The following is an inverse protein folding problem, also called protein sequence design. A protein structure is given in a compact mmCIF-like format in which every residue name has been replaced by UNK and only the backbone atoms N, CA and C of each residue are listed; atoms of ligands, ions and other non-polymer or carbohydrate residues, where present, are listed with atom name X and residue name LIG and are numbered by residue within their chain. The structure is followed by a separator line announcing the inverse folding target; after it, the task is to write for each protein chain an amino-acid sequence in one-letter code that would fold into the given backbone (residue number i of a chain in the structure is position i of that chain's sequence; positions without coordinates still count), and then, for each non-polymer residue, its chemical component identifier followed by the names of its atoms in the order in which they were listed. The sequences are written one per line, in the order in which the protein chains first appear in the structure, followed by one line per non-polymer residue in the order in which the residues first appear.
data_IF_528524470808
#
_entry.id   IF_528524470808
#
_cell.length_a   1.000
_cell.length_b   1.000
_cell.length_c   1.000
_cell.angle_alpha   90.00
_cell.angle_beta   90.00
_cell.angle_gamma   90.00
#
_symmetry.space_group_name_H-M   'P 1'
#
loop_
_entity.id
_entity.type
_entity.pdbx_description
1 polymer ?
#
# COMPACT_ATOMS: atom_id res chain seq x y z
N UNK A 1 20.18 -0.31 24.07
CA UNK A 1 20.35 -0.03 22.63
C UNK A 1 19.34 -0.28 21.80
N UNK A 2 18.49 0.88 21.27
CA UNK A 2 17.25 0.77 20.28
C UNK A 2 17.90 0.05 18.81
N UNK A 3 17.13 -1.40 18.78
CA UNK A 3 17.01 -1.42 17.31
C UNK A 3 15.91 -0.94 16.35
N UNK A 4 16.63 0.07 15.68
CA UNK A 4 15.55 0.59 15.04
C UNK A 4 14.90 0.01 13.84
N UNK A 5 13.90 -0.48 13.50
CA UNK A 5 13.89 -1.04 12.20
C UNK A 5 13.80 -0.43 11.12
N UNK A 6 14.55 -1.05 10.25
CA UNK A 6 14.79 -0.19 8.65
C UNK A 6 13.76 -0.40 7.67
N UNK A 7 13.22 -1.29 7.72
CA UNK A 7 11.95 -1.39 6.61
C UNK A 7 10.59 -0.75 7.02
N UNK A 8 10.15 -0.71 5.73
CA UNK A 8 8.88 -0.20 5.73
C UNK A 8 8.11 -0.91 4.51
N UNK A 9 7.17 -1.23 5.51
CA UNK A 9 6.00 -2.22 4.42
C UNK A 9 4.44 -1.16 3.67
N UNK A 10 5.10 -1.77 2.64
CA UNK A 10 3.58 -0.90 1.40
C UNK A 10 2.63 -1.82 1.23
N UNK A 11 1.45 -1.78 1.53
CA UNK A 11 0.31 -2.66 1.47
C UNK A 11 -0.41 -2.00 0.23
N UNK A 12 -0.23 -2.52 -1.14
CA UNK A 12 -0.75 -1.60 -2.01
C UNK A 12 -1.77 -1.81 -2.80
N UNK A 13 -2.90 -1.44 -2.99
CA UNK A 13 -4.11 -1.86 -3.84
C UNK A 13 -4.08 -1.55 -5.66
N UNK A 14 -4.33 -2.99 -6.00
CA UNK A 14 -3.98 -3.14 -7.43
C UNK A 14 -5.20 -2.62 -7.99
N UNK A 15 -4.70 -1.93 -9.16
CA UNK A 15 -5.51 -0.76 -9.84
C UNK A 15 -6.61 -2.22 -11.13
N UNK A 16 -5.25 -3.11 -10.97
CA UNK A 16 -6.28 -4.17 -12.08
C UNK A 16 -7.31 -4.80 -11.21
N UNK A 17 -6.96 -5.65 -10.52
CA UNK A 17 -7.82 -6.71 -9.79
C UNK A 17 -7.93 -6.41 -8.21
N UNK A 18 -7.75 -5.19 -7.88
CA UNK A 18 -7.93 -4.56 -6.06
C UNK A 18 -8.02 -5.21 -5.29
N UNK A 19 -6.83 -6.09 -5.22
CA UNK A 19 -6.26 -7.07 -4.59
C UNK A 19 -5.31 -6.19 -3.79
N UNK A 20 -5.31 -6.59 -2.22
CA UNK A 20 -4.03 -5.57 -1.72
C UNK A 20 -2.70 -6.53 -1.51
N UNK A 21 -1.72 -5.87 -2.08
CA UNK A 21 -0.31 -7.06 -1.65
C UNK A 21 0.59 -5.82 -1.04
N UNK A 22 1.23 -6.70 0.01
CA UNK A 22 2.24 -6.25 0.71
C UNK A 22 3.98 -6.72 0.09
N UNK A 23 4.30 -5.43 -0.12
CA UNK A 23 5.51 -5.11 -0.62
C UNK A 23 6.43 -4.67 0.97
N UNK A 24 7.71 -5.10 1.18
CA UNK A 24 8.63 -5.08 2.15
C UNK A 24 10.04 -4.39 1.74
N UNK A 25 10.13 -3.33 2.00
CA UNK A 25 11.35 -3.15 1.56
C UNK A 25 12.00 -1.72 2.81
N UNK A 26 13.73 -1.87 2.67
CA UNK A 26 14.69 -2.00 3.52
C UNK A 26 15.21 -0.28 3.02
N UNK A 27 15.36 -0.03 3.93
CA UNK A 27 15.87 1.84 3.65
C UNK A 27 17.34 1.43 2.86
N UNK A 28 18.05 0.74 3.21
CA UNK A 28 19.54 0.26 3.08
C UNK A 28 19.36 -0.40 1.11
N UNK A 29 18.76 -1.65 0.99
CA UNK A 29 18.10 -2.00 -0.26
C UNK A 29 17.94 -0.68 -1.66
N UNK A 30 16.76 0.31 -0.95
CA UNK A 30 16.36 1.66 -1.90
C UNK A 30 17.32 2.60 -1.98
N UNK A 31 18.46 2.90 -1.04
CA UNK A 31 18.91 3.43 -0.99
C UNK A 31 20.49 3.19 -2.01
N UNK A 32 20.67 1.49 -1.89
CA UNK A 32 21.64 0.84 -3.32
C UNK A 32 21.08 1.20 -4.61
N UNK A 33 19.88 0.67 -4.98
CA UNK A 33 19.09 0.54 -6.02
C UNK A 33 18.17 2.08 -6.63
N UNK A 34 18.55 2.99 -5.65
CA UNK A 34 17.37 3.92 -6.40
C UNK A 34 15.98 4.06 -6.50
N UNK A 35 15.57 3.43 -6.65
CA UNK A 35 14.01 2.84 -7.54
C UNK A 35 14.13 1.00 -7.26
N UNK A 36 12.92 0.63 -6.76
CA UNK A 36 12.19 -0.41 -6.54
C UNK A 36 10.75 -0.81 -7.53
N UNK A 37 10.81 -1.23 -8.31
CA UNK A 37 9.35 -1.52 -8.99
C UNK A 37 8.70 -2.96 -8.29
N UNK A 38 7.49 -2.65 -8.23
CA UNK A 38 7.12 -4.05 -7.71
C UNK A 38 5.31 -4.60 -8.18
N UNK A 39 5.29 -5.79 -8.53
CA UNK A 39 4.16 -6.39 -9.16
C UNK A 39 3.11 -6.90 -8.02
N UNK A 40 1.68 -6.51 -8.69
CA UNK A 40 1.07 -7.39 -8.02
C UNK A 40 0.96 -9.50 -8.49
N UNK A 41 0.26 -10.09 -7.49
CA UNK A 41 0.48 -11.45 -7.64
C UNK A 41 -0.36 -11.67 -9.08
N UNK A 42 -1.40 -10.89 -9.67
CA UNK A 42 -2.23 -10.72 -11.00
C UNK A 42 -1.15 -10.61 -11.84
N UNK A 43 0.41 -10.42 -11.56
CA UNK A 43 0.80 -9.92 -13.13
C UNK A 43 1.11 -8.22 -13.14
N UNK A 44 0.04 -7.42 -12.95
CA UNK A 44 0.02 -6.10 -13.09
C UNK A 44 1.49 -5.60 -12.16
N UNK A 45 1.30 -4.09 -12.93
CA UNK A 45 2.41 -2.83 -12.15
C UNK A 45 1.79 -2.66 -11.12
N UNK A 46 2.19 -2.74 -9.34
CA UNK A 46 1.61 -2.18 -8.58
C UNK A 46 1.87 -0.91 -7.95
N UNK A 47 3.48 -0.56 -7.62
CA UNK A 47 4.02 0.29 -7.03
C UNK A 47 5.31 0.78 -7.45
N UNK A 48 6.01 1.57 -7.59
CA UNK A 48 7.49 2.57 -7.74
C UNK A 48 7.78 3.02 -6.63
N UNK A 49 8.55 2.46 -5.76
CA UNK A 49 9.32 3.35 -4.68
C UNK A 49 10.44 3.94 -4.94
N UNK A 50 10.99 5.24 -5.18
CA UNK A 50 12.68 5.94 -5.44
C UNK A 50 12.91 6.50 -4.15
N UNK A 51 14.17 6.33 -4.17
CA UNK A 51 14.95 7.04 -2.94
C UNK A 51 14.78 8.51 -3.87
N UNK A 52 15.33 9.83 -3.77
CA UNK A 52 15.45 11.15 -4.02
C UNK A 52 16.83 11.37 -3.56
N UNK A 53 17.44 12.06 -3.90
CA UNK A 53 18.93 12.56 -3.38
C UNK A 53 18.70 13.57 -2.08
N UNK A 54 17.51 14.15 -1.86
CA UNK A 54 17.25 14.90 -0.55
C UNK A 54 17.02 14.20 0.54
N UNK A 55 16.87 12.43 0.46
CA UNK A 55 16.27 11.51 1.12
C UNK A 55 15.24 11.29 1.65
N UNK A 56 14.20 11.68 0.25
CA UNK A 56 12.63 11.39 0.39
C UNK A 56 12.44 10.02 -0.45
N UNK A 57 11.31 9.73 -0.03
CA UNK A 57 10.88 8.69 -0.58
C UNK A 57 10.05 9.25 -1.38
N UNK A 58 9.83 8.44 -2.49
CA UNK A 58 9.03 8.54 -3.27
C UNK A 58 7.66 7.69 -3.50
N UNK A 59 6.83 7.39 -3.87
CA UNK A 59 5.91 6.57 -4.06
C UNK A 59 5.42 6.38 -4.84
N UNK A 60 4.96 6.02 -6.37
CA UNK A 60 4.18 6.12 -7.67
C UNK A 60 3.22 4.56 -7.34
N UNK A 61 2.25 4.96 -7.81
CA UNK A 61 0.62 4.28 -7.38
C UNK A 61 0.15 4.34 -8.28
N UNK A 62 -0.53 3.26 -9.40
CA UNK A 62 -1.80 3.73 -10.52
C UNK A 62 -3.11 3.78 -9.16
N UNK A 63 -3.97 4.11 -10.04
CA UNK A 63 -4.95 4.41 -9.37
C UNK A 63 -6.47 3.78 -9.94
N UNK A 64 -6.96 2.61 -8.90
CA UNK A 64 -8.58 1.89 -9.41
C UNK A 64 -9.36 2.57 -10.50
N UNK A 65 -9.83 3.68 -9.54
CA UNK A 65 -10.72 4.82 -9.56
C UNK A 65 -10.84 5.91 -10.24
N UNK A 66 -9.84 6.65 -10.33
CA UNK A 66 -9.36 7.97 -11.53
C UNK A 66 -8.86 7.90 -12.85
N UNK A 67 -8.27 5.93 -12.53
CA UNK A 67 -7.05 5.48 -13.67
C UNK A 67 -5.93 6.22 -13.66
N UNK A 68 -5.45 7.37 -12.45
CA UNK A 68 -4.43 8.04 -13.20
C UNK A 68 -3.09 7.81 -11.92
N UNK A 69 -2.16 7.50 -12.01
CA UNK A 69 -1.05 7.11 -11.32
C UNK A 69 -0.55 8.38 -10.25
N UNK A 70 -0.94 8.14 -9.02
CA UNK A 70 -0.31 9.17 -8.18
C UNK A 70 0.60 8.92 -7.78
N UNK A 71 1.77 10.17 -7.10
CA UNK A 71 2.64 10.24 -6.60
C UNK A 71 3.21 10.84 -5.53
N UNK A 72 3.59 10.10 -3.78
CA UNK A 72 3.39 10.80 -2.73
C UNK A 72 4.59 11.18 -2.70
N UNK A 73 5.32 11.89 -1.89
CA UNK A 73 6.63 11.88 -1.41
C UNK A 73 6.72 12.82 0.51
N UNK A 74 7.81 11.90 0.78
CA UNK A 74 7.84 11.69 2.11
C UNK A 74 9.29 12.19 2.59
N UNK A 75 9.65 12.43 3.75
CA UNK A 75 10.95 12.20 4.41
C UNK A 75 11.09 10.50 4.52
N UNK A 76 12.19 9.75 4.51
CA UNK A 76 12.90 9.00 5.08
C UNK A 76 12.23 8.69 6.30
N UNK A 77 13.10 9.81 7.00
CA UNK A 77 12.69 9.85 8.55
C UNK A 77 11.34 9.71 9.07
N UNK A 78 10.97 10.67 8.03
CA UNK A 78 9.35 10.61 8.86
C UNK A 78 8.69 9.19 8.55
N UNK A 79 8.94 7.99 7.75
CA UNK A 79 8.06 6.86 6.97
C UNK A 79 9.37 5.80 7.85
N UNK A 80 10.30 6.29 8.39
CA UNK A 80 10.70 5.24 10.03
C UNK A 80 10.53 5.22 11.17
N UNK A 81 9.79 6.77 11.32
CA UNK A 81 9.64 7.03 12.60
C UNK A 81 8.09 7.25 13.23
N UNK A 82 7.02 7.36 11.92
CA UNK A 82 5.50 7.00 12.13
C UNK A 82 5.11 5.66 11.48
N UNK A 83 3.95 5.74 12.47
CA UNK A 83 3.86 4.11 12.82
C UNK A 83 3.15 3.80 11.48
N UNK A 84 2.15 4.58 10.65
CA UNK A 84 1.00 4.43 9.56
C UNK A 84 1.53 5.65 8.35
N UNK A 85 0.60 5.54 7.55
CA UNK A 85 0.74 6.55 6.17
C UNK A 85 -0.64 6.24 5.66
N UNK A 86 -1.09 6.80 4.83
CA UNK A 86 -2.40 6.23 4.08
C UNK A 86 -2.29 7.05 3.14
N UNK A 87 -1.99 6.24 1.97
CA UNK A 87 -2.23 7.56 0.62
C UNK A 87 -3.30 7.09 -0.44
N UNK A 88 -3.89 8.45 -0.32
CA UNK A 88 -5.30 8.18 -0.81
C UNK A 88 -5.34 9.01 -2.16
N UNK A 89 -6.13 8.55 -3.52
CA UNK A 89 -7.07 9.07 -4.54
C UNK A 89 -6.90 10.35 -4.19
N UNK A 90 -6.45 11.92 -5.00
CA UNK A 90 -7.12 12.89 -4.34
C UNK A 90 -8.19 13.47 -5.10
N UNK A 91 -8.59 12.71 -5.88
CA UNK A 91 -9.96 12.72 -6.56
C UNK A 91 -11.14 12.03 -6.20
N UNK A 92 -11.41 10.61 -5.49
CA UNK A 92 -11.99 9.88 -5.22
C UNK A 92 -12.03 9.82 -3.11
N UNK A 93 -10.44 9.99 -2.58
CA UNK A 93 -10.52 9.63 -1.20
C UNK A 93 -10.29 7.95 -1.13
N UNK A 94 -10.49 7.59 -2.13
CA UNK A 94 -10.02 5.70 -2.41
C UNK A 94 -8.87 5.57 -1.67
N UNK A 95 -8.57 4.58 -0.75
CA UNK A 95 -7.25 4.34 -0.12
C UNK A 95 -6.49 3.67 -1.46
N UNK A 96 -5.53 3.99 -1.63
CA UNK A 96 -3.97 3.35 -3.08
C UNK A 96 -3.27 2.44 -1.91
N UNK A 97 -2.72 2.79 -1.04
CA UNK A 97 -1.55 2.40 -0.20
C UNK A 97 -1.50 2.84 1.08
N UNK A 98 -1.55 1.44 2.21
CA UNK A 98 -1.08 1.43 3.60
C UNK A 98 0.39 1.45 3.59
N UNK A 99 1.37 2.36 3.87
CA UNK A 99 3.08 2.57 4.54
C UNK A 99 3.63 2.61 5.61
N UNK A 100 4.16 2.36 6.62
CA UNK A 100 4.58 2.50 7.45
C UNK A 100 5.13 0.66 8.17
N UNK A 101 5.39 0.97 9.53
CA UNK A 101 5.66 -0.35 10.22
C UNK A 101 5.01 -1.73 10.17
N UNK A 102 5.27 -2.53 9.96
CA UNK A 102 5.06 -4.04 9.60
C UNK A 102 3.91 -3.84 10.02
N UNK A 103 4.09 -4.36 11.39
CA UNK A 103 2.87 -4.64 11.89
C UNK A 103 1.74 -3.68 12.22
N UNK A 104 1.92 -2.17 12.37
CA UNK A 104 0.65 -1.21 11.84
C UNK A 104 0.23 -1.53 10.75
N UNK A 105 0.62 -1.98 9.78
CA UNK A 105 0.43 -1.89 8.24
C UNK A 105 -0.39 -3.50 7.83
N UNK A 106 0.20 -4.15 9.33
CA UNK A 106 -0.76 -5.77 8.78
C UNK A 106 -2.37 -5.65 9.70
N UNK A 107 -1.92 -4.98 10.83
CA UNK A 107 -3.39 -4.42 11.62
C UNK A 107 -4.17 -3.79 11.39
N UNK A 108 -3.73 -2.44 10.46
CA UNK A 108 -4.72 -1.89 9.58
C UNK A 108 -5.37 -2.27 8.23
N UNK A 109 -5.12 -3.35 7.49
CA UNK A 109 -5.01 -3.50 6.62
C UNK A 109 -6.73 -4.79 6.99
N UNK A 110 -5.88 -5.87 8.08
CA UNK A 110 -7.02 -6.58 8.82
C UNK A 110 -8.51 -6.01 8.95
N UNK A 111 -8.17 -4.89 9.91
CA UNK A 111 -9.31 -4.16 10.18
C UNK A 111 -9.84 -4.12 8.97
N UNK A 112 -9.31 -3.03 7.69
CA UNK A 112 -9.93 -2.40 7.14
C UNK A 112 -10.94 -4.12 6.49
N UNK A 113 -10.25 -5.09 5.82
CA UNK A 113 -11.00 -6.16 5.39
C UNK A 113 -12.29 -6.63 5.94
N UNK A 114 -12.07 -6.51 7.20
CA UNK A 114 -13.04 -7.47 8.01
C UNK A 114 -14.20 -6.14 8.33
N UNK A 115 -13.82 -4.88 8.32
CA UNK A 115 -15.04 -3.85 8.01
C UNK A 115 -15.53 -3.75 7.11
N UNK A 116 -14.99 -3.91 5.91
CA UNK A 116 -15.41 -3.92 4.62
C UNK A 116 -16.39 -5.94 4.18
N UNK A 117 -16.10 -6.55 4.99
CA UNK A 117 -16.60 -7.58 5.10
C UNK A 117 -18.29 -7.49 5.76
N UNK A 118 -17.83 -7.14 7.01
CA UNK A 118 -19.14 -7.30 7.51
C UNK A 118 -20.22 -6.12 6.83
N UNK A 119 -20.01 -5.23 6.04
CA UNK A 119 -20.74 -3.84 5.51
C UNK A 119 -21.25 -4.40 4.26
N UNK A 120 -20.42 -5.67 3.44
CA UNK A 120 -20.53 -6.02 2.50
C UNK A 120 -22.01 -7.24 2.78
N UNK A 121 -21.56 -8.06 3.78
CA UNK A 121 -22.37 -9.17 4.72
C UNK A 121 -23.97 -8.82 5.24
N UNK A 122 -23.76 -7.54 5.54
CA UNK A 122 -25.43 -6.35 5.66
C UNK A 122 -25.92 -6.21 4.10
N UNK A 123 -25.64 -6.48 2.98
CA UNK A 123 -26.18 -6.18 1.74
C UNK A 123 -25.89 -7.26 1.37
N UNK A 124 -26.19 -8.70 2.15
CA UNK A 124 -25.91 -9.93 1.25
C UNK A 124 -24.73 -9.93 -0.01
N UNK A 125 -24.03 -9.60 0.15
CA UNK A 125 -22.79 -10.02 -1.19
C UNK A 125 -21.53 -10.45 0.07
N UNK A 126 -20.63 -11.12 -1.26
CA UNK A 126 -19.78 -11.89 -0.21
C UNK A 126 -18.34 -11.38 -1.21
N UNK A 127 -17.48 -10.86 0.13
CA UNK A 127 -16.19 -10.56 -0.56
C UNK A 127 -15.02 -11.46 0.06
N UNK A 128 -14.57 -12.10 -1.19
CA UNK A 128 -13.40 -12.88 -1.00
C UNK A 128 -11.69 -12.42 -1.35
N UNK A 129 -10.85 -12.68 -0.66
CA UNK A 129 -9.36 -12.08 -1.00
C UNK A 129 -9.23 -11.91 -2.87
N UNK A 130 -10.00 -12.65 -3.74
CA UNK A 130 -9.82 -13.18 -5.04
C UNK A 130 -10.97 -12.10 -5.45
N UNK A 131 -11.84 -11.07 -5.33
CA UNK A 131 -12.51 -10.35 -5.57
C UNK A 131 -14.20 -10.55 -4.89
N UNK A 132 -15.47 -10.02 -5.59
CA UNK A 132 -16.79 -10.16 -5.44
C UNK A 132 -17.14 -11.22 -5.88
N UNK A 133 -18.13 -12.07 -5.36
CA UNK A 133 -18.62 -13.14 -5.67
C UNK A 133 -20.25 -12.95 -5.44
N UNK A 134 -21.01 -13.36 -6.42
CA UNK A 134 -22.49 -13.64 -6.08
C UNK A 134 -22.82 -14.72 -5.02
N UNK A 135 -23.54 -14.38 -4.64
CA UNK A 135 -24.52 -15.44 -3.67
C UNK A 135 -25.23 -16.31 -4.61
N UNK A 136 -24.96 -17.41 -5.21
CA UNK A 136 -26.25 -18.04 -5.73
C UNK A 136 -27.47 -18.44 -3.92
#
# INVERSE_FOLDING_TARGET
MKLIDSNITFAVRCSECGRITFHRVSVFQLSANNRMDFMCQCGSFDISITMKSNKAISAAVPCLACDVKHTYVYNMSDMLNKRLFVLCCTDTGLELCFAGRDKDVYDIVSKYQDDLKKLLGELGLQYDAAGIKKMD
#
